data_IF_034683463666
#
_entry.id   IF_034683463666
#
_cell.length_a   1.000
_cell.length_b   1.000
_cell.length_c   1.000
_cell.angle_alpha   90.00
_cell.angle_beta   90.00
_cell.angle_gamma   90.00
#
_symmetry.space_group_name_H-M   'P 1'
#
loop_
_entity.id
_entity.type
_entity.pdbx_description
1 polymer ?
#
# COMPACT_ATOMS: atom_id res chain seq x y z
N UNK A 1 -38.25 53.41 -73.60
CA UNK A 1 -36.81 53.67 -74.73
C UNK A 1 -36.08 52.99 -74.99
N UNK A 2 -35.71 52.39 -76.01
CA UNK A 2 -34.34 52.08 -76.67
C UNK A 2 -33.31 51.03 -75.83
N UNK A 3 -33.34 49.91 -76.11
CA UNK A 3 -32.67 48.87 -76.92
C UNK A 3 -31.17 49.30 -76.08
N UNK A 4 -30.49 47.38 -76.45
CA UNK A 4 -28.32 47.66 -76.61
C UNK A 4 -27.76 47.31 -75.96
N UNK A 5 -27.10 46.08 -75.53
CA UNK A 5 -25.38 46.08 -75.06
C UNK A 5 -25.05 45.40 -74.51
N UNK A 6 -23.92 44.12 -75.75
CA UNK A 6 -23.90 43.22 -75.33
C UNK A 6 -22.45 42.84 -75.20
N UNK A 7 -21.78 41.93 -74.00
CA UNK A 7 -20.66 41.09 -73.89
C UNK A 7 -19.17 41.82 -74.24
N UNK A 8 -17.97 41.78 -73.45
CA UNK A 8 -17.38 40.39 -73.64
C UNK A 8 -17.06 39.49 -72.05
N UNK A 9 -16.64 38.41 -72.50
CA UNK A 9 -16.18 37.30 -71.58
C UNK A 9 -14.10 37.91 -71.38
N UNK A 10 -13.53 37.52 -70.55
CA UNK A 10 -12.09 37.52 -70.38
C UNK A 10 -11.76 36.35 -69.77
N UNK A 11 -11.18 35.27 -70.36
CA UNK A 11 -10.42 34.01 -69.99
C UNK A 11 -8.86 34.58 -69.50
N UNK A 12 -8.69 34.77 -68.07
CA UNK A 12 -7.04 34.53 -67.70
C UNK A 12 -6.82 33.34 -67.19
N UNK A 13 -6.14 32.73 -67.39
CA UNK A 13 -5.32 31.50 -66.78
C UNK A 13 -4.24 31.75 -66.14
N UNK A 14 -3.86 31.41 -65.05
CA UNK A 14 -2.11 31.95 -64.64
C UNK A 14 -2.14 30.70 -63.78
N UNK A 15 -1.21 29.95 -64.83
CA UNK A 15 -0.18 28.55 -64.44
C UNK A 15 0.76 28.96 -63.41
N UNK A 16 0.75 28.08 -61.98
CA UNK A 16 1.90 28.04 -60.88
C UNK A 16 2.39 26.92 -61.27
N UNK A 17 4.07 26.81 -61.34
CA UNK A 17 4.81 26.26 -61.38
C UNK A 17 4.95 25.29 -60.03
N UNK A 18 4.72 24.20 -59.82
CA UNK A 18 5.20 23.08 -58.75
C UNK A 18 6.84 22.92 -59.05
N UNK A 19 7.56 23.26 -58.12
CA UNK A 19 8.92 23.47 -57.88
C UNK A 19 8.65 22.12 -57.38
N UNK A 20 9.49 20.59 -57.72
CA UNK A 20 9.75 19.26 -57.14
C UNK A 20 10.95 19.71 -56.29
N UNK A 21 11.18 19.65 -55.21
CA UNK A 21 12.65 19.17 -54.28
C UNK A 21 12.33 17.86 -53.43
N UNK A 22 13.55 17.33 -54.42
CA UNK A 22 13.70 16.00 -54.07
C UNK A 22 14.59 16.33 -52.68
N UNK A 23 14.30 16.01 -51.65
CA UNK A 23 14.38 16.04 -50.35
C UNK A 23 15.17 14.25 -50.70
N UNK A 24 16.56 13.71 -50.08
CA UNK A 24 16.94 12.75 -49.88
C UNK A 24 17.02 12.42 -48.38
N UNK A 25 15.94 11.67 -48.35
CA UNK A 25 15.59 10.65 -46.85
C UNK A 25 17.07 10.02 -46.27
N UNK A 26 18.56 10.51 -45.41
CA UNK A 26 18.78 9.54 -45.12
C UNK A 26 18.24 9.07 -43.81
N UNK A 27 18.29 7.57 -44.01
CA UNK A 27 17.44 6.58 -43.36
C UNK A 27 18.07 6.92 -41.40
N UNK A 28 17.35 7.15 -40.76
CA UNK A 28 18.16 6.79 -39.32
C UNK A 28 17.99 5.61 -38.99
N UNK A 29 18.97 5.11 -38.42
CA UNK A 29 18.98 3.65 -38.11
C UNK A 29 18.18 2.97 -37.16
N UNK A 30 17.09 2.14 -37.41
CA UNK A 30 15.77 1.93 -36.54
C UNK A 30 16.68 1.47 -34.81
N UNK A 31 16.58 2.33 -34.04
CA UNK A 31 16.75 2.01 -32.64
C UNK A 31 15.57 0.91 -32.42
N UNK A 32 16.26 -0.22 -32.27
CA UNK A 32 15.63 -1.49 -31.42
C UNK A 32 14.77 -0.81 -30.23
N UNK A 33 13.60 -0.43 -29.87
CA UNK A 33 13.33 -0.35 -28.47
C UNK A 33 13.15 -1.48 -27.66
N UNK A 34 14.10 -1.34 -27.07
CA UNK A 34 13.80 -2.57 -26.33
C UNK A 34 12.94 -2.34 -25.46
N UNK A 35 11.61 -2.80 -25.20
CA UNK A 35 10.48 -2.75 -24.43
C UNK A 35 11.28 -2.77 -22.75
N UNK A 36 10.98 -1.67 -22.38
CA UNK A 36 11.39 -1.06 -20.53
C UNK A 36 10.39 -2.61 -19.92
N UNK A 37 11.07 -3.42 -19.05
CA UNK A 37 10.22 -4.34 -18.24
C UNK A 37 9.47 -3.28 -17.16
N UNK A 38 8.75 -4.29 -16.96
CA UNK A 38 7.34 -3.64 -15.85
C UNK A 38 8.23 -2.78 -14.83
N UNK A 39 7.84 -1.38 -14.61
CA UNK A 39 8.11 -0.53 -13.39
C UNK A 39 8.41 -0.80 -12.25
N UNK A 40 9.81 -1.04 -11.72
CA UNK A 40 9.73 -1.23 -9.94
C UNK A 40 10.17 0.47 -9.33
N UNK A 41 9.93 -0.34 -7.77
CA UNK A 41 10.38 0.54 -7.17
C UNK A 41 11.58 0.65 -6.91
N UNK A 42 12.10 2.56 -5.95
CA UNK A 42 13.61 2.15 -6.20
C UNK A 42 14.38 1.69 -5.34
N UNK A 43 13.60 0.70 -4.61
CA UNK A 43 14.31 -0.91 -3.95
C UNK A 43 14.50 -1.92 -4.81
N UNK A 44 13.89 -1.66 -5.93
CA UNK A 44 13.76 -2.98 -6.44
C UNK A 44 12.36 -4.00 -6.28
N UNK A 45 11.79 -4.98 -6.95
CA UNK A 45 10.60 -5.90 -6.98
C UNK A 45 10.19 -6.08 -5.20
N UNK A 46 9.25 -5.92 -4.70
CA UNK A 46 8.65 -6.43 -3.82
C UNK A 46 9.29 -7.87 -3.62
N UNK A 47 9.65 -7.91 -2.02
CA UNK A 47 10.18 -9.58 -1.66
C UNK A 47 9.41 -10.46 -0.87
N UNK A 48 9.06 -11.65 -1.39
CA UNK A 48 7.94 -12.31 -1.25
C UNK A 48 8.61 -12.77 0.63
N UNK A 49 7.30 -12.37 1.09
CA UNK A 49 7.91 -12.89 2.71
C UNK A 49 7.40 -13.97 3.11
N UNK A 50 8.74 -14.59 4.07
CA UNK A 50 8.28 -16.64 4.31
C UNK A 50 8.60 -17.05 6.11
N UNK A 51 8.56 -15.71 6.43
CA UNK A 51 8.29 -15.81 8.02
C UNK A 51 7.25 -15.89 8.99
N UNK A 52 6.13 -15.18 8.24
CA UNK A 52 4.62 -15.12 9.02
C UNK A 52 4.05 -16.18 9.67
N UNK A 53 3.89 -15.42 11.35
CA UNK A 53 3.60 -16.63 11.91
C UNK A 53 2.77 -17.44 11.90
N UNK A 54 2.85 -18.83 12.21
CA UNK A 54 0.88 -19.51 11.70
C UNK A 54 0.66 -19.66 12.99
N UNK A 55 -0.85 -19.57 12.81
CA UNK A 55 -1.97 -19.11 13.89
C UNK A 55 -2.36 -18.02 14.49
N UNK A 56 -1.62 -17.59 13.91
CA UNK A 56 -1.56 -15.85 14.19
C UNK A 56 -3.00 -15.50 13.07
N UNK A 57 -3.77 -14.75 14.06
CA UNK A 57 -4.90 -13.70 13.11
C UNK A 57 -4.66 -12.49 13.33
N UNK A 58 -4.40 -11.54 12.41
CA UNK A 58 -5.19 -10.35 12.01
C UNK A 58 -6.34 -9.61 11.86
N UNK A 59 -7.03 -9.12 12.36
CA UNK A 59 -8.31 -8.57 11.49
C UNK A 59 -8.36 -7.06 11.45
N UNK A 60 -9.05 -6.87 10.69
CA UNK A 60 -9.67 -4.94 10.77
C UNK A 60 -11.05 -5.27 10.43
N UNK A 61 -11.79 -4.23 11.49
CA UNK A 61 -13.30 -4.37 11.52
C UNK A 61 -13.76 -2.81 11.06
N UNK A 62 -14.20 -2.25 10.17
CA UNK A 62 -14.65 -1.33 10.41
C UNK A 62 -15.71 -0.21 11.27
N UNK A 63 -15.36 0.86 11.49
CA UNK A 63 -16.31 1.10 12.57
C UNK A 63 -17.51 1.68 11.83
N UNK A 64 -18.62 1.70 13.11
CA UNK A 64 -19.83 2.26 12.64
C UNK A 64 -20.05 3.47 12.72
N UNK A 65 -19.51 4.03 13.45
CA UNK A 65 -19.03 5.79 13.48
C UNK A 65 -18.22 6.14 12.12
N UNK A 66 -18.74 6.73 10.96
CA UNK A 66 -17.92 7.86 9.59
C UNK A 66 -17.22 8.27 10.32
N UNK A 67 -15.91 8.79 9.72
CA UNK A 67 -14.95 9.87 10.45
C UNK A 67 -15.34 11.09 9.76
N UNK A 68 -15.98 11.14 8.53
CA UNK A 68 -16.27 12.19 7.54
C UNK A 68 -17.98 11.99 7.39
N UNK A 69 -18.59 12.56 7.60
CA UNK A 69 -20.08 12.40 6.91
C UNK A 69 -20.20 12.42 5.66
N UNK A 70 -19.09 13.60 4.84
CA UNK A 70 -18.93 13.91 3.58
C UNK A 70 -18.53 12.98 2.91
N UNK A 71 -17.54 11.68 3.23
CA UNK A 71 -17.13 11.00 2.36
C UNK A 71 -18.38 9.67 1.79
N UNK A 72 -19.19 9.40 2.73
CA UNK A 72 -20.28 8.74 2.01
C UNK A 72 -21.67 9.11 3.04
N UNK A 73 -22.25 10.65 2.52
CA UNK A 73 -23.22 10.92 3.53
C UNK A 73 -24.48 10.20 3.86
N UNK A 74 -24.92 9.56 2.75
CA UNK A 74 -26.16 8.62 2.77
C UNK A 74 -26.23 7.00 3.00
N UNK A 75 -24.64 6.61 3.56
CA UNK A 75 -24.27 5.33 3.68
C UNK A 75 -23.48 5.30 5.12
N UNK A 76 -23.00 6.08 5.01
CA UNK A 76 -22.33 5.90 6.29
C UNK A 76 -20.44 5.63 6.08
N UNK A 77 -20.40 4.30 6.80
CA UNK A 77 -19.03 3.53 7.28
C UNK A 77 -19.33 2.51 5.86
N UNK A 78 -18.41 2.01 5.34
CA UNK A 78 -18.00 0.23 5.37
C UNK A 78 -18.57 -0.44 6.31
N UNK A 79 -19.11 -1.24 5.94
CA UNK A 79 -19.67 -2.55 7.31
C UNK A 79 -18.67 -3.87 7.00
N UNK A 80 -18.12 -4.25 8.06
CA UNK A 80 -17.47 -6.21 8.17
C UNK A 80 -16.18 -5.45 8.44
N UNK A 81 -15.64 -7.11 7.63
CA UNK A 81 -14.07 -7.26 8.43
C UNK A 81 -13.31 -7.66 7.55
N UNK A 82 -11.83 -7.61 7.67
CA UNK A 82 -10.90 -7.80 6.58
C UNK A 82 -9.69 -8.92 7.80
N UNK A 83 -9.56 -10.22 8.06
CA UNK A 83 -9.25 -10.91 8.17
C UNK A 83 -7.81 -11.58 7.52
N UNK A 84 -6.47 -11.42 8.34
CA UNK A 84 -5.22 -11.92 7.19
C UNK A 84 -4.49 -12.76 8.49
N UNK A 85 -4.38 -13.69 7.60
CA UNK A 85 -3.33 -14.78 8.67
C UNK A 85 -1.84 -15.47 7.26
N UNK A 86 -1.36 -16.04 8.12
CA UNK A 86 -0.42 -16.86 6.87
C UNK A 86 -0.78 -17.53 6.37
N UNK A 87 0.05 -17.60 5.15
CA UNK A 87 -0.53 -18.69 4.23
C UNK A 87 0.24 -20.00 4.80
N UNK A 88 -0.46 -20.77 4.60
CA UNK A 88 -0.02 -22.14 4.69
C UNK A 88 1.34 -22.87 3.63
N UNK A 89 1.21 -22.53 2.49
CA UNK A 89 2.42 -22.25 1.87
C UNK A 89 3.48 -22.63 2.60
N UNK A 90 3.73 -21.39 3.31
CA UNK A 90 4.92 -21.01 4.51
C UNK A 90 5.17 -19.32 3.23
N UNK A 91 4.41 -19.02 2.42
CA UNK A 91 5.21 -17.84 1.76
C UNK A 91 3.40 -16.73 1.73
N UNK A 92 3.67 -15.50 2.25
CA UNK A 92 2.99 -14.31 1.98
C UNK A 92 1.72 -14.35 3.34
N UNK A 93 0.53 -14.00 2.84
CA UNK A 93 -0.78 -13.69 3.63
C UNK A 93 -2.00 -13.83 2.84
N UNK A 94 -2.80 -14.91 3.91
CA UNK A 94 -4.25 -14.84 2.99
C UNK A 94 -4.83 -13.74 3.52
N UNK A 95 -5.70 -12.63 2.55
CA UNK A 95 -6.48 -12.15 3.05
C UNK A 95 -8.08 -12.41 2.72
N UNK A 96 -8.93 -12.21 3.51
CA UNK A 96 -10.33 -13.09 3.51
C UNK A 96 -11.19 -11.58 3.58
N UNK A 97 -11.95 -11.12 3.21
CA UNK A 97 -12.70 -10.10 2.77
C UNK A 97 -14.27 -10.64 3.13
N UNK A 98 -14.93 -9.95 3.78
CA UNK A 98 -16.30 -9.86 3.96
C UNK A 98 -17.00 -8.37 4.60
N UNK A 99 -17.53 -8.17 3.43
CA UNK A 99 -17.28 -6.04 3.39
C UNK A 99 -19.00 -6.25 3.31
N UNK A 100 -19.79 -5.28 3.35
CA UNK A 100 -21.26 -4.71 3.18
C UNK A 100 -21.04 -3.04 2.85
N UNK A 101 -22.34 -2.43 2.99
CA UNK A 101 -22.69 -1.57 2.57
C UNK A 101 -21.77 -0.66 1.65
N UNK A 102 -21.37 -1.05 0.40
CA UNK A 102 -20.25 -0.23 -0.44
C UNK A 102 -21.36 0.51 -1.00
N UNK A 103 -20.78 1.77 -1.48
CA UNK A 103 -21.27 2.77 -2.40
C UNK A 103 -22.01 2.50 -3.31
N UNK A 104 -23.43 2.47 -4.10
CA UNK A 104 -23.35 2.11 -5.17
C UNK A 104 -22.73 2.70 -6.35
N UNK A 105 -22.69 3.99 -6.32
CA UNK A 105 -21.65 4.83 -7.50
C UNK A 105 -19.73 5.39 -6.77
N UNK A 106 -19.34 5.41 -7.68
CA UNK A 106 -18.29 6.46 -7.28
C UNK A 106 -17.02 5.44 -7.86
N UNK A 107 -17.18 4.21 -7.94
CA UNK A 107 -16.68 3.24 -8.34
C UNK A 107 -15.84 3.28 -9.51
N UNK A 108 -14.48 2.18 -10.18
CA UNK A 108 -14.19 0.81 -8.99
C UNK A 108 -13.77 1.46 -8.06
N UNK A 109 -13.78 0.56 -6.71
CA UNK A 109 -13.57 0.97 -5.56
C UNK A 109 -12.44 0.04 -5.48
N UNK A 110 -11.20 1.24 -4.75
CA UNK A 110 -9.85 1.03 -4.63
C UNK A 110 -9.98 0.58 -3.17
N UNK A 111 -9.09 -0.42 -2.64
CA UNK A 111 -8.70 -0.76 -1.55
C UNK A 111 -6.95 -1.44 -1.06
N UNK A 112 -6.13 -0.25 -0.20
CA UNK A 112 -5.08 -0.40 0.02
C UNK A 112 -4.52 -0.81 1.56
N UNK A 113 -3.78 -1.57 1.52
CA UNK A 113 -2.98 -1.33 3.42
C UNK A 113 -2.32 0.31 3.47
N UNK A 114 -2.64 1.09 4.53
CA UNK A 114 -1.73 2.34 4.80
C UNK A 114 -0.83 1.86 5.57
N UNK A 115 0.42 2.92 5.65
CA UNK A 115 1.54 2.97 6.50
C UNK A 115 1.31 3.31 7.66
N UNK A 116 0.29 4.29 7.96
CA UNK A 116 0.17 4.49 9.40
C UNK A 116 -0.65 3.45 9.77
N UNK A 117 -1.59 3.75 11.34
CA UNK A 117 -2.77 3.18 12.03
C UNK A 117 -3.82 4.59 11.97
N UNK A 118 -5.06 3.99 12.13
CA UNK A 118 -6.30 5.59 11.64
C UNK A 118 -6.46 5.54 13.73
N UNK A 119 -5.94 6.85 13.73
CA UNK A 119 -5.91 7.31 15.00
C UNK A 119 -7.35 6.98 15.63
N UNK A 120 -7.74 7.91 16.79
CA UNK A 120 -8.42 7.64 17.97
C UNK A 120 -10.02 8.21 17.51
N UNK A 121 -9.48 9.46 16.73
CA UNK A 121 -10.47 9.91 16.28
C UNK A 121 -11.00 9.38 14.75
N UNK A 122 -10.43 8.49 14.34
CA UNK A 122 -11.00 7.51 13.38
C UNK A 122 -10.31 8.53 12.03
N UNK A 123 -9.91 8.93 11.70
CA UNK A 123 -9.85 10.05 10.77
C UNK A 123 -8.93 9.50 10.00
N UNK A 124 -9.43 9.27 8.48
CA UNK A 124 -8.28 8.05 7.21
C UNK A 124 -7.68 9.08 7.19
N UNK A 125 -7.55 10.18 6.71
CA UNK A 125 -6.50 10.82 6.21
C UNK A 125 -5.28 10.62 6.96
N UNK A 126 -5.11 10.26 8.40
CA UNK A 126 -3.85 10.07 9.20
C UNK A 126 -3.49 8.80 8.73
N UNK A 127 -3.72 8.10 8.21
CA UNK A 127 -3.32 6.78 8.09
C UNK A 127 -2.11 6.87 6.66
N UNK A 128 -2.21 8.13 6.21
CA UNK A 128 -0.56 8.52 5.10
C UNK A 128 -0.93 7.88 3.91
N UNK A 129 0.65 7.63 3.01
CA UNK A 129 0.01 7.05 2.36
C UNK A 129 -0.13 5.54 2.64
N UNK A 130 -0.18 4.77 0.91
CA UNK A 130 0.11 3.07 1.20
C UNK A 130 1.18 2.89 1.44
N UNK A 131 1.25 1.49 1.98
CA UNK A 131 2.55 0.62 2.61
C UNK A 131 3.54 0.25 1.16
N UNK A 132 4.47 1.11 1.38
CA UNK A 132 5.16 0.99 -0.02
C UNK A 132 6.82 1.12 0.58
N UNK A 133 7.28 -0.08 1.40
CA UNK A 133 8.57 -0.65 1.89
C UNK A 133 9.81 -0.08 0.35
N UNK A 134 9.39 -0.61 -0.64
CA UNK A 134 10.24 -0.21 -2.34
C UNK A 134 10.02 0.86 -2.44
N UNK A 135 9.46 2.03 -2.09
CA UNK A 135 8.96 2.93 -2.74
C UNK A 135 9.06 2.89 -4.13
N UNK A 136 7.93 2.35 -4.69
CA UNK A 136 7.20 2.22 -5.82
C UNK A 136 6.40 3.15 -6.11
N UNK A 137 5.90 4.09 -5.72
CA UNK A 137 4.48 5.26 -5.60
C UNK A 137 3.47 4.65 -6.41
N UNK A 138 2.88 5.15 -7.02
CA UNK A 138 1.52 4.84 -7.59
C UNK A 138 1.81 4.70 -8.96
N UNK A 139 2.06 5.61 -9.43
CA UNK A 139 2.40 5.51 -10.68
C UNK A 139 3.77 5.19 -11.31
N UNK A 140 3.71 4.49 -12.36
CA UNK A 140 2.64 3.92 -12.99
C UNK A 140 1.96 2.85 -12.47
N UNK A 141 0.38 2.70 -12.52
CA UNK A 141 -0.26 2.02 -11.73
C UNK A 141 0.04 0.15 -12.07
N UNK A 142 -0.55 -0.08 -11.00
CA UNK A 142 0.12 -1.39 -10.57
C UNK A 142 -0.26 -2.63 -11.78
N UNK A 143 0.79 -3.37 -12.20
CA UNK A 143 0.25 -4.16 -13.48
C UNK A 143 0.26 -5.48 -12.49
N UNK A 144 -0.94 -6.37 -12.60
CA UNK A 144 -1.53 -7.31 -12.20
C UNK A 144 -0.91 -8.61 -12.65
N UNK A 145 -0.50 -8.46 -14.06
CA UNK A 145 1.03 -9.43 -14.75
C UNK A 145 2.11 -9.70 -13.55
N UNK A 146 2.44 -8.40 -12.93
CA UNK A 146 3.76 -8.39 -12.49
C UNK A 146 3.22 -7.77 -10.75
N UNK A 147 2.81 -8.32 -10.10
CA UNK A 147 2.56 -7.97 -8.85
C UNK A 147 3.65 -7.79 -7.61
N UNK A 148 4.29 -8.35 -7.92
CA UNK A 148 6.33 -7.90 -7.93
C UNK A 148 6.66 -6.73 -7.49
N UNK A 149 5.93 -5.85 -8.49
CA UNK A 149 6.43 -4.64 -9.13
C UNK A 149 5.49 -3.43 -8.48
N UNK A 150 4.44 -3.87 -7.81
CA UNK A 150 3.62 -3.05 -7.21
C UNK A 150 3.62 -2.60 -5.74
N UNK A 151 3.04 -1.64 -5.39
CA UNK A 151 3.41 -1.40 -3.94
C UNK A 151 2.88 -2.19 -3.31
N UNK A 152 3.30 -2.56 -1.74
CA UNK A 152 2.96 -3.55 -0.73
C UNK A 152 1.92 -3.54 -0.43
N UNK A 153 1.02 -2.19 -0.22
CA UNK A 153 0.06 -2.26 0.32
C UNK A 153 -1.32 -2.13 -0.96
N UNK A 154 -0.59 -2.45 -2.63
CA UNK A 154 -1.77 -2.33 -3.04
C UNK A 154 -2.50 -3.04 -3.79
N UNK A 155 -3.43 -3.34 -2.76
CA UNK A 155 -4.27 -5.00 -3.34
C UNK A 155 -5.47 -5.04 -3.85
N UNK A 156 -6.09 -3.32 -4.61
CA UNK A 156 -6.90 -4.18 -5.34
C UNK A 156 -6.29 -3.25 -6.68
N UNK A 157 -4.86 -2.90 -6.75
CA UNK A 157 -3.97 -2.77 -7.51
C UNK A 157 -3.67 -4.75 -8.27
N UNK A 158 -3.37 -5.14 -7.57
CA UNK A 158 -2.88 -6.97 -7.23
C UNK A 158 -4.07 -7.86 -7.68
N UNK A 159 -5.20 -7.30 -7.04
CA UNK A 159 -6.44 -8.37 -7.00
C UNK A 159 -7.39 -8.10 -7.82
N UNK A 160 -7.45 -6.88 -8.25
CA UNK A 160 -8.73 -6.11 -8.57
C UNK A 160 -9.59 -5.16 -7.64
N UNK A 161 -10.17 -4.08 -8.38
CA UNK A 161 -10.49 -3.05 -7.64
C UNK A 161 -11.85 -3.79 -7.94
N UNK A 162 -12.98 -3.10 -6.89
CA UNK A 162 -14.50 -3.85 -6.45
C UNK A 162 -15.36 -2.83 -7.88
N UNK A 163 -16.35 -3.57 -8.64
CA UNK A 163 -16.92 -2.94 -9.62
C UNK A 163 -17.68 -1.92 -8.75
N UNK A 164 -18.21 -0.71 -9.98
CA UNK A 164 -19.71 -0.38 -9.32
C UNK A 164 -20.68 -0.70 -9.53
N UNK A 165 -21.36 -0.81 -8.30
CA UNK A 165 -23.29 -0.94 -8.15
C UNK A 165 -22.84 -2.44 -7.01
N UNK A 166 -21.66 -2.65 -6.98
CA UNK A 166 -21.96 -3.60 -5.99
C UNK A 166 -21.73 -3.39 -4.33
N UNK A 167 -22.93 -4.16 -3.52
CA UNK A 167 -23.13 -3.63 -2.51
C UNK A 167 -22.35 -4.32 -1.50
N UNK A 168 -22.28 -5.78 -1.73
CA UNK A 168 -21.25 -6.14 -0.95
C UNK A 168 -20.03 -6.84 -1.56
N UNK A 169 -19.29 -6.94 -0.78
CA UNK A 169 -17.90 -7.72 -1.54
C UNK A 169 -17.40 -8.80 -0.56
N UNK A 170 -16.92 -9.93 -0.98
CA UNK A 170 -16.74 -11.31 0.02
C UNK A 170 -15.56 -11.87 -0.93
N UNK A 171 -14.25 -11.92 -0.79
CA UNK A 171 -13.27 -12.13 -1.25
C UNK A 171 -12.35 -13.50 -0.52
N UNK A 172 -11.36 -13.65 -0.84
CA UNK A 172 -10.20 -14.50 -0.53
C UNK A 172 -8.98 -14.51 -1.48
N UNK A 173 -7.94 -13.93 -1.25
CA UNK A 173 -6.75 -13.57 -2.09
C UNK A 173 -5.34 -14.19 -1.41
N UNK A 174 -4.35 -14.27 -1.80
CA UNK A 174 -2.77 -15.10 -1.50
C UNK A 174 -1.86 -13.52 -1.84
N UNK A 175 -1.76 -13.23 -1.07
CA UNK A 175 -0.79 -11.74 -1.29
C UNK A 175 0.94 -12.50 -0.34
N UNK A 176 1.49 -12.50 -1.63
CA UNK A 176 2.79 -12.76 -1.53
C UNK A 176 4.17 -11.56 -0.87
N UNK A 177 3.67 -10.57 -0.82
CA UNK A 177 4.87 -9.55 -0.35
C UNK A 177 3.96 -8.66 0.72
N UNK A 178 2.90 -8.72 1.15
CA UNK A 178 2.19 -8.38 2.89
C UNK A 178 3.02 -9.37 3.77
N UNK A 179 2.97 -8.71 4.87
CA UNK A 179 3.88 -9.74 5.76
C UNK A 179 2.73 -9.37 7.39
N UNK A 180 2.93 -10.37 8.50
CA UNK A 180 3.01 -10.70 10.06
C UNK A 180 3.93 -10.54 10.69
N UNK A 181 4.97 -10.78 10.20
CA UNK A 181 6.42 -10.68 10.52
C UNK A 181 6.48 -9.45 11.12
N UNK A 182 6.90 -9.36 12.41
CA UNK A 182 7.14 -7.56 12.94
C UNK A 182 8.68 -7.46 12.51
N UNK A 183 9.25 -5.98 12.48
CA UNK A 183 10.45 -5.78 11.97
C UNK A 183 10.47 -5.66 10.60
N UNK A 184 9.68 -6.43 9.67
CA UNK A 184 9.47 -6.22 8.10
C UNK A 184 8.82 -4.46 7.82
N UNK A 185 9.33 -3.73 6.82
CA UNK A 185 9.19 -2.86 6.37
C UNK A 185 7.53 -3.25 6.08
N UNK A 186 7.09 -4.43 5.20
CA UNK A 186 5.91 -5.06 4.77
C UNK A 186 4.95 -5.65 5.88
N UNK A 187 5.37 -5.28 7.11
CA UNK A 187 4.77 -5.90 8.33
C UNK A 187 3.43 -4.56 8.58
N UNK A 188 2.23 -5.51 8.18
CA UNK A 188 1.00 -4.49 8.05
C UNK A 188 0.30 -4.90 9.39
N UNK A 189 0.65 -5.50 10.56
CA UNK A 189 0.10 -6.07 11.60
C UNK A 189 -0.42 -4.82 12.65
N UNK A 190 0.35 -3.65 12.84
CA UNK A 190 0.21 -2.89 13.34
C UNK A 190 -0.25 -1.32 12.44
N UNK A 191 -0.59 -1.58 11.10
CA UNK A 191 -1.41 -0.56 10.23
C UNK A 191 -2.91 -0.39 10.03
N UNK A 192 -2.96 0.15 9.27
CA UNK A 192 -4.04 0.26 8.44
C UNK A 192 -4.75 -0.40 7.12
N UNK A 193 -6.18 -0.75 6.93
CA UNK A 193 -6.59 -0.64 5.89
C UNK A 193 -7.79 0.40 5.15
N UNK A 194 -7.67 0.98 4.05
CA UNK A 194 -8.74 2.14 3.68
C UNK A 194 -8.98 1.71 2.32
N UNK A 195 -10.27 1.53 2.14
CA UNK A 195 -11.31 1.86 1.74
C UNK A 195 -11.30 3.30 0.39
N UNK A 196 -11.51 3.21 -0.73
CA UNK A 196 -11.63 4.66 -1.43
C UNK A 196 -12.81 4.77 -2.50
N UNK A 197 -12.95 5.83 -2.66
CA UNK A 197 -13.89 5.52 -4.26
C UNK A 197 -12.51 5.43 -5.35
N UNK A 198 -13.38 5.57 -6.41
CA UNK A 198 -12.09 5.91 -8.12
C UNK A 198 -11.41 7.01 -8.01
N UNK A 199 -11.87 8.22 -7.71
CA UNK A 199 -11.11 9.53 -7.58
C UNK A 199 -10.44 9.62 -6.06
N UNK A 200 -10.28 8.74 -5.29
CA UNK A 200 -9.21 8.90 -4.41
C UNK A 200 -9.29 9.03 -3.25
N UNK A 201 -10.76 9.41 -2.45
CA UNK A 201 -11.53 9.94 -1.57
C UNK A 201 -11.41 8.60 -0.63
N UNK A 202 -10.98 8.67 0.48
CA UNK A 202 -11.02 7.61 1.66
C UNK A 202 -12.43 8.02 2.33
N UNK A 203 -13.13 6.61 2.02
CA UNK A 203 -14.41 6.28 2.46
C UNK A 203 -15.01 5.70 4.06
N UNK A 204 -13.78 4.65 4.23
CA UNK A 204 -13.67 4.12 5.51
C UNK A 204 -12.64 3.39 6.05
N UNK A 205 -12.09 3.40 6.76
CA UNK A 205 -10.50 3.11 6.95
C UNK A 205 -11.04 2.24 8.36
N UNK A 206 -9.72 1.14 8.35
CA UNK A 206 -10.23 0.25 9.89
C UNK A 206 -8.42 0.11 10.32
N UNK A 207 -7.91 -0.11 11.34
CA UNK A 207 -6.69 -0.85 11.73
C UNK A 207 -6.92 -2.12 12.27
N UNK A 208 -5.81 -2.93 11.71
CA UNK A 208 -5.15 -4.68 11.95
C UNK A 208 -5.41 -4.48 13.73
N UNK A 209 -5.83 -5.59 14.16
CA UNK A 209 -5.30 -5.92 15.58
C UNK A 209 -5.08 -7.35 15.37
N UNK A 210 -4.77 -7.71 16.50
CA UNK A 210 -4.40 -9.24 16.64
C UNK A 210 -4.84 -9.71 17.52
N UNK A 211 -6.17 -11.00 16.39
CA UNK A 211 -7.07 -11.75 17.51
C UNK A 211 -7.64 -12.90 17.81
N UNK A 212 -6.14 -13.75 17.59
CA UNK A 212 -5.75 -14.88 17.49
C UNK A 212 -4.46 -15.00 17.44
N UNK A 213 -3.94 -16.08 18.68
CA UNK A 213 -2.26 -16.58 18.08
C UNK A 213 -1.46 -16.13 19.16
N UNK A 214 -0.76 -16.69 20.01
CA UNK A 214 0.48 -16.37 21.04
C UNK A 214 1.80 -15.90 19.97
N UNK A 215 2.56 -15.16 20.12
CA UNK A 215 3.71 -14.76 18.86
C UNK A 215 4.77 -15.81 19.45
N UNK A 216 4.65 -17.12 20.69
CA UNK A 216 5.81 -17.75 21.06
C UNK A 216 5.93 -18.79 19.91
N UNK A 217 7.06 -19.07 19.10
CA UNK A 217 7.82 -20.04 18.33
C UNK A 217 8.27 -20.30 19.97
N UNK A 218 7.79 -21.25 20.75
CA UNK A 218 8.89 -21.76 21.88
C UNK A 218 8.55 -23.04 21.71
N UNK A 219 9.61 -23.89 22.03
CA UNK A 219 9.61 -25.10 22.35
C UNK A 219 8.47 -25.67 23.06
N UNK A 220 7.84 -26.33 23.38
CA UNK A 220 6.94 -26.70 24.39
C UNK A 220 7.68 -28.14 25.10
N UNK A 221 8.45 -27.89 26.01
CA UNK A 221 8.36 -28.75 26.86
C UNK A 221 6.50 -28.88 27.48
N UNK A 222 6.27 -30.36 26.85
CA UNK A 222 5.06 -30.54 27.77
C UNK A 222 5.03 -30.27 29.18
N UNK A 223 4.61 -29.74 30.00
CA UNK A 223 3.92 -29.98 31.56
C UNK A 223 2.72 -30.11 31.75
N UNK A 224 2.52 -31.30 31.60
CA UNK A 224 0.72 -31.54 31.92
C UNK A 224 0.01 -31.58 33.27
N UNK A 225 -1.01 -30.85 33.44
CA UNK A 225 -1.31 -30.92 35.14
C UNK A 225 -2.30 -32.00 35.09
N UNK A 226 -1.17 -33.21 36.14
CA UNK A 226 -1.58 -33.73 36.46
C UNK A 226 -2.79 -33.45 38.13
N UNK A 227 -4.00 -33.30 37.77
CA UNK A 227 -5.14 -33.17 39.38
C UNK A 227 -5.69 -34.59 39.48
N UNK A 228 -4.97 -35.39 40.63
CA UNK A 228 -5.84 -36.10 41.47
C UNK A 228 -4.84 -36.46 42.55
N UNK A 229 -5.10 -36.29 43.96
CA UNK A 229 -6.55 -36.33 44.79
C UNK A 229 -5.94 -36.15 46.41
N UNK A 230 -7.03 -35.05 47.05
CA UNK A 230 -7.35 -35.51 48.44
C UNK A 230 -7.55 -36.89 49.53
N UNK A 231 -6.46 -36.70 50.35
CA UNK A 231 -7.07 -38.00 51.63
C UNK A 231 -5.60 -37.88 52.45
N UNK A 232 -6.45 -37.71 53.83
CA UNK A 232 -5.52 -36.84 54.97
C UNK A 232 -5.09 -38.09 55.44
N UNK A 233 -3.91 -38.76 56.17
CA UNK A 233 -3.68 -39.10 57.54
C UNK A 233 -2.50 -39.42 57.95
N UNK A 234 -2.24 -38.32 59.63
CA UNK A 234 -1.44 -38.61 60.26
C UNK A 234 0.11 -39.45 60.26
N UNK A 235 1.28 -38.55 61.39
CA UNK A 235 1.70 -38.78 62.33
C UNK A 235 3.75 -39.43 61.80
N UNK A 236 4.77 -38.46 62.62
CA UNK A 236 5.65 -39.45 62.75
C UNK A 236 7.23 -38.78 62.71
N UNK A 237 7.14 -38.02 63.79
CA UNK A 237 8.67 -37.66 64.32
C UNK A 237 9.88 -37.55 63.76
N UNK A 238 10.74 -36.38 63.98
CA UNK A 238 11.79 -35.96 64.60
C UNK A 238 13.13 -36.51 63.61
N UNK A 239 13.91 -35.66 63.16
CA UNK A 239 15.18 -35.23 63.48
C UNK A 239 16.66 -34.99 62.32
N UNK A 240 17.07 -34.27 62.42
CA UNK A 240 18.52 -34.04 62.67
C UNK A 240 18.96 -33.08 61.60
N UNK A 241 19.06 -31.90 62.59
CA UNK A 241 20.28 -30.52 62.85
C UNK A 241 21.26 -30.70 61.84
N UNK A 242 22.10 -30.19 61.05
CA UNK A 242 23.37 -29.18 61.61
C UNK A 242 24.26 -28.22 60.44
N UNK A 243 23.89 -27.22 60.65
CA UNK A 243 25.17 -26.43 60.29
C UNK A 243 26.06 -26.05 58.86
N UNK A 244 26.31 -24.52 58.60
CA UNK A 244 27.06 -24.18 57.66
C UNK A 244 28.10 -24.55 57.13
N UNK A 245 27.79 -23.96 55.80
CA UNK A 245 28.97 -23.01 55.59
C UNK A 245 28.97 -22.24 54.83
N UNK A 246 29.21 -20.45 54.82
CA UNK A 246 29.53 -19.59 53.49
C UNK A 246 31.42 -19.54 52.95
N UNK A 247 31.41 -19.46 51.79
CA UNK A 247 32.17 -18.45 51.67
C UNK A 247 31.66 -17.58 50.19
N UNK A 248 32.12 -16.56 50.52
CA UNK A 248 32.08 -15.01 49.32
C UNK A 248 33.09 -15.04 48.01
N UNK A 249 33.00 -14.92 47.28
CA UNK A 249 33.56 -14.13 45.94
C UNK A 249 32.79 -14.61 44.55
N UNK A 250 32.62 -13.36 43.91
CA UNK A 250 33.50 -12.01 43.76
C UNK A 250 32.28 -11.34 42.93
N UNK A 251 32.52 -10.07 42.89
CA UNK A 251 31.93 -9.11 41.79
C UNK A 251 33.00 -8.44 40.58
N UNK A 252 32.30 -8.05 39.56
CA UNK A 252 32.92 -7.39 38.50
C UNK A 252 31.90 -7.32 37.42
N UNK A 253 31.18 -6.22 37.47
CA UNK A 253 30.59 -5.17 36.47
C UNK A 253 31.24 -5.14 35.13
N UNK A 254 30.80 -4.54 33.98
CA UNK A 254 31.39 -3.91 33.05
C UNK A 254 30.91 -2.75 32.59
N UNK A 255 31.65 -1.97 32.92
CA UNK A 255 31.16 -0.49 32.09
C UNK A 255 31.43 -0.60 30.73
N UNK A 256 30.74 0.45 30.70
CA UNK A 256 30.26 0.86 29.01
C UNK A 256 31.49 1.57 28.12
N UNK A 257 31.30 1.30 27.14
CA UNK A 257 32.53 1.66 26.22
C UNK A 257 32.11 2.71 25.07
N UNK A 258 32.61 4.17 24.89
CA UNK A 258 32.20 5.17 24.04
C UNK A 258 33.36 4.95 22.80
N UNK A 259 32.75 5.62 21.80
CA UNK A 259 32.48 6.40 20.37
C UNK A 259 33.86 6.29 19.81
N UNK A 260 33.37 6.44 18.26
CA UNK A 260 34.19 7.51 17.89
C UNK A 260 33.21 7.87 16.83
N UNK A 261 32.85 9.05 16.53
CA UNK A 261 32.24 9.72 15.30
C UNK A 261 32.58 10.14 14.05
N UNK A 262 32.22 9.50 12.82
CA UNK A 262 32.60 9.86 11.12
C UNK A 262 31.92 10.93 11.10
N UNK A 263 32.48 11.52 9.99
CA UNK A 263 31.96 12.91 9.86
C UNK A 263 30.42 13.43 9.26
N UNK A 264 29.98 14.23 9.37
CA UNK A 264 28.61 14.82 8.46
C UNK A 264 28.73 15.04 7.21
N UNK A 265 28.46 14.52 6.40
CA UNK A 265 28.12 15.02 4.63
C UNK A 265 27.54 16.40 4.50
N UNK A 266 27.69 17.58 4.31
CA UNK A 266 27.13 18.56 4.23
C UNK A 266 26.39 18.43 2.49
N UNK A 267 24.76 18.73 2.53
CA UNK A 267 24.05 19.53 1.77
C UNK A 267 25.01 19.92 -0.21
N UNK A 268 24.47 19.62 -0.63
CA UNK A 268 24.88 19.95 -2.14
C UNK A 268 23.57 20.26 -2.98
N UNK A 269 22.61 21.18 -3.13
CA UNK A 269 21.77 21.98 -3.81
C UNK A 269 22.77 22.06 -4.97
N UNK A 270 22.41 21.10 -5.88
CA UNK A 270 22.38 21.63 -7.32
C UNK A 270 21.10 21.87 -7.94
N UNK A 271 20.73 23.21 -7.87
CA UNK A 271 19.78 24.06 -8.96
C UNK A 271 20.10 23.88 -10.28
N UNK A 272 19.48 22.78 -10.88
CA UNK A 272 19.89 23.04 -12.76
C UNK A 272 18.40 23.63 -13.39
N UNK A 273 18.50 24.96 -13.43
CA UNK A 273 17.72 25.58 -14.12
C UNK A 273 17.62 25.08 -15.70
N UNK A 274 16.32 24.23 -16.00
CA UNK A 274 16.10 24.50 -17.48
C UNK A 274 14.49 25.67 -17.82
N UNK A 275 15.08 26.35 -18.36
CA UNK A 275 14.16 27.42 -18.54
C UNK A 275 13.20 26.66 -20.17
N UNK A 276 12.03 26.09 -20.35
CA UNK A 276 11.59 26.26 -21.41
C UNK A 276 9.91 26.26 -21.44
N UNK A 277 9.08 27.41 -22.08
CA UNK A 277 8.03 27.06 -22.49
C UNK A 277 6.73 27.67 -21.15
N UNK A 278 6.78 28.90 -21.14
CA UNK A 278 5.15 29.08 -20.57
C UNK A 278 4.51 29.57 -21.96
N UNK A 279 3.51 28.72 -22.10
CA UNK A 279 1.92 28.56 -23.33
C UNK A 279 1.59 29.40 -22.00
N UNK A 280 1.10 30.66 -22.36
CA UNK A 280 0.03 31.38 -21.96
C UNK A 280 -1.53 30.78 -22.93
N UNK A 281 -2.26 30.43 -22.42
CA UNK A 281 -3.73 30.37 -22.56
C UNK A 281 -4.25 31.32 -22.47
N UNK A 282 -4.52 32.59 -23.63
CA UNK A 282 -5.36 33.32 -23.25
C UNK A 282 -6.81 33.54 -23.01
N UNK A 283 -7.42 33.60 -22.24
CA UNK A 283 -8.67 33.66 -21.45
C UNK A 283 -9.34 34.96 -21.66
N UNK A 284 -10.11 35.01 -23.02
CA UNK A 284 -10.73 35.50 -23.48
C UNK A 284 -12.51 36.17 -22.61
N UNK A 285 -12.09 37.24 -22.01
CA UNK A 285 -13.11 37.92 -21.41
C UNK A 285 -14.51 37.90 -22.46
N UNK A 286 -15.67 37.75 -22.24
CA UNK A 286 -17.06 37.89 -22.41
C UNK A 286 -18.06 37.95 -21.96
N UNK A 287 -18.03 39.08 -20.90
CA UNK A 287 -19.08 39.89 -20.04
C UNK A 287 -20.39 39.94 -21.06
N UNK A 288 -21.49 39.82 -21.22
CA UNK A 288 -22.65 40.33 -22.06
C UNK A 288 -24.12 39.88 -21.26
N UNK A 289 -24.90 40.58 -20.38
CA UNK A 289 -26.48 40.73 -20.14
C UNK A 289 -26.91 39.64 -18.75
#
# INVERSE_FOLDING_TARGET
>A
MRTSGVLPLVLAAAGTQVAAQTSVSVGAPSASIVPAGPATGKLGNATVTTKNPQGVVYQATFPDTPFFKGAYPDGGNIKGTLTAVANPSGQGIIFTFNWKNLPKKGGPFMYHLHVDPVPENGNCTATLAHLDPFIRFEDPVCDKAHPETCQTGDLSGKFGDIPEGQTEFSATFPDLYSSTEEGLGSFFGNRSIVFHYANKTRVSCANFVKVAGDSHGGHGASESPCSTATGPHATGHANLTTTTSRPASGTSTPAPTTTPSGPALSIGSSLQASAAGVIAFGAALMFLL
#
